data_IF_916026812666
#
_entry.id   IF_916026812666
#
_cell.length_a   1.000
_cell.length_b   1.000
_cell.length_c   1.000
_cell.angle_alpha   90.00
_cell.angle_beta   90.00
_cell.angle_gamma   90.00
#
_symmetry.space_group_name_H-M   'P 1'
#
loop_
_entity.id
_entity.type
_entity.pdbx_description
1 polymer ?
#
# COMPACT_ATOMS: atom_id res chain seq x y z
N UNK A 1 -12.85 14.42 -7.53
CA UNK A 1 -11.78 15.21 -7.14
C UNK A 1 -10.57 14.60 -6.37
N UNK A 2 -9.30 14.87 -6.55
CA UNK A 2 -8.33 14.28 -5.95
C UNK A 2 -8.16 14.96 -4.87
N UNK A 3 -7.64 13.45 -3.54
CA UNK A 3 -7.54 13.84 -2.26
C UNK A 3 -6.19 13.44 -1.86
N UNK A 4 -5.31 14.06 -0.55
CA UNK A 4 -4.48 13.51 -0.21
C UNK A 4 -4.81 12.86 1.24
N UNK A 5 -4.10 11.65 0.74
CA UNK A 5 -3.45 11.10 2.19
C UNK A 5 -3.00 11.42 3.50
N UNK A 6 -2.70 11.15 4.48
CA UNK A 6 -1.87 11.42 5.04
C UNK A 6 -0.96 9.80 5.60
N UNK A 7 0.22 10.15 5.57
CA UNK A 7 0.74 9.28 6.23
C UNK A 7 1.62 8.98 7.60
N UNK A 8 1.87 7.81 8.19
CA UNK A 8 1.63 8.01 9.75
C UNK A 8 2.89 8.82 9.86
N UNK A 9 2.84 9.20 11.24
CA UNK A 9 4.22 10.29 11.58
C UNK A 9 5.26 9.45 12.47
N UNK A 10 4.66 8.47 12.89
CA UNK A 10 5.55 7.72 13.74
C UNK A 10 4.94 5.98 13.51
N UNK A 11 5.50 4.73 13.90
CA UNK A 11 5.41 3.54 14.05
C UNK A 11 4.42 2.98 16.01
N UNK A 12 4.14 4.50 16.07
CA UNK A 12 3.93 3.83 17.70
C UNK A 12 2.80 3.81 17.85
N UNK A 13 2.24 5.12 17.72
CA UNK A 13 0.94 6.29 18.11
C UNK A 13 0.20 6.42 17.17
N UNK A 14 0.48 6.57 15.41
CA UNK A 14 0.50 7.21 14.85
C UNK A 14 0.18 5.86 13.67
N UNK A 15 0.55 4.68 13.57
CA UNK A 15 0.32 4.01 12.44
C UNK A 15 -0.46 2.77 13.11
N UNK A 16 -1.70 3.19 11.73
CA UNK A 16 -2.72 2.26 11.43
C UNK A 16 -2.50 0.96 12.11
N UNK A 17 -1.72 0.11 11.29
CA UNK A 17 -1.50 -1.18 11.08
C UNK A 17 -0.60 -2.03 12.45
N UNK A 18 0.17 -0.84 13.42
CA UNK A 18 0.77 -1.09 14.37
C UNK A 18 -0.19 -1.11 15.29
N UNK A 19 -0.69 0.20 15.89
CA UNK A 19 -1.84 0.11 16.91
C UNK A 19 -2.98 -0.96 16.62
N UNK A 20 -3.50 -1.61 15.69
CA UNK A 20 -4.36 -2.38 15.88
C UNK A 20 -3.85 -3.70 16.24
N UNK A 21 -4.35 -4.35 17.66
CA UNK A 21 -4.42 -5.89 17.82
C UNK A 21 -5.38 -6.81 17.08
N UNK A 22 -4.36 -7.61 15.83
CA UNK A 22 -5.37 -8.77 15.26
C UNK A 22 -4.86 -9.82 16.00
N UNK A 23 -4.17 -10.37 17.00
CA UNK A 23 -3.87 -11.69 17.31
C UNK A 23 -5.12 -12.11 18.16
N UNK A 24 -4.60 -13.59 17.71
CA UNK A 24 -6.22 -14.56 17.86
C UNK A 24 -7.68 -13.51 16.96
N UNK A 25 -7.17 -13.24 16.43
CA UNK A 25 -8.63 -12.66 15.24
C UNK A 25 -8.50 -13.49 14.08
N UNK A 26 -9.47 -13.98 13.65
CA UNK A 26 -9.76 -14.93 12.51
C UNK A 26 -10.95 -14.20 11.97
N UNK A 27 -11.49 -15.28 10.66
CA UNK A 27 -12.92 -14.63 10.12
C UNK A 27 -13.98 -14.52 10.50
N UNK A 28 -14.53 -15.59 11.08
CA UNK A 28 -15.57 -15.58 12.26
C UNK A 28 -15.21 -14.39 13.52
N UNK A 29 -14.73 -14.12 13.70
CA UNK A 29 -15.02 -12.83 15.09
C UNK A 29 -13.88 -11.30 14.72
N UNK A 30 -13.73 -11.55 13.40
CA UNK A 30 -12.78 -9.80 12.60
C UNK A 30 -13.74 -9.23 13.13
N UNK A 31 -15.50 -9.41 13.56
CA UNK A 31 -15.92 -7.99 13.77
C UNK A 31 -15.19 -7.44 15.38
N UNK A 32 -14.81 -8.15 15.74
CA UNK A 32 -14.30 -7.49 17.24
C UNK A 32 -13.05 -6.57 17.17
N UNK A 33 -12.56 -6.30 15.92
CA UNK A 33 -11.15 -5.53 15.48
C UNK A 33 -11.81 -4.33 15.64
N UNK A 34 -10.86 -3.81 17.02
CA UNK A 34 -11.22 -1.96 17.40
C UNK A 34 -10.22 -1.60 16.48
N UNK A 35 -10.64 -0.43 15.63
CA UNK A 35 -9.83 0.08 15.13
C UNK A 35 -9.75 1.73 15.35
N UNK A 36 -8.72 2.45 15.87
CA UNK A 36 -8.55 3.58 16.51
C UNK A 36 -8.68 4.43 15.54
N UNK A 37 -9.02 5.22 16.14
CA UNK A 37 -9.19 6.55 15.09
C UNK A 37 -7.94 7.32 15.42
N UNK A 38 -6.69 7.30 14.61
CA UNK A 38 -5.61 8.00 14.57
C UNK A 38 -6.10 8.98 13.35
N UNK A 39 -4.85 9.98 13.09
CA UNK A 39 -4.47 11.00 12.19
C UNK A 39 -3.96 10.58 11.32
N UNK A 40 -3.57 9.48 10.97
CA UNK A 40 -3.00 9.05 9.75
C UNK A 40 -3.95 7.84 8.82
N UNK A 41 -4.97 7.39 9.68
CA UNK A 41 -6.16 6.72 9.31
C UNK A 41 -7.42 7.45 8.65
N UNK A 42 -7.63 8.49 9.22
CA UNK A 42 -8.21 9.70 9.03
C UNK A 42 -8.77 9.40 7.28
N UNK A 43 -9.74 9.77 7.14
CA UNK A 43 -10.18 10.25 5.59
C UNK A 43 -9.33 11.20 5.05
N UNK A 44 -8.86 11.02 3.56
CA UNK A 44 -8.15 11.93 3.13
C UNK A 44 -8.88 13.09 2.94
N UNK A 45 -7.96 14.42 2.62
CA UNK A 45 -8.25 15.80 2.94
C UNK A 45 -8.69 15.88 1.34
N UNK A 46 -9.40 16.96 0.99
CA UNK A 46 -9.50 17.56 -0.73
C UNK A 46 -8.17 18.62 -0.62
N UNK A 47 -7.58 18.52 -1.70
CA UNK A 47 -6.51 19.50 -2.48
C UNK A 47 -7.38 20.59 -1.87
N UNK A 48 -6.41 21.94 -1.37
CA UNK A 48 -6.92 23.45 -1.33
C UNK A 48 -5.66 24.33 -1.73
N UNK A 49 -6.11 25.36 -1.27
CA UNK A 49 -4.67 26.19 -1.17
C UNK A 49 -3.33 25.93 -0.99
N UNK A 50 -3.25 25.48 0.11
CA UNK A 50 -2.26 24.93 0.78
C UNK A 50 -1.54 23.36 -0.05
N UNK A 51 -2.15 22.90 -0.64
CA UNK A 51 -2.14 21.43 -0.61
C UNK A 51 -2.43 21.09 -2.19
N UNK A 52 -1.36 22.13 -3.13
CA UNK A 52 -1.77 21.54 -4.70
C UNK A 52 -2.12 20.05 -5.04
N UNK A 53 -2.65 19.90 -6.35
CA UNK A 53 -2.75 18.64 -6.79
C UNK A 53 -1.35 18.13 -7.55
N UNK A 54 -0.62 17.07 -7.42
CA UNK A 54 0.50 16.66 -7.77
C UNK A 54 0.55 16.77 -9.40
N UNK A 55 1.36 17.06 -10.30
CA UNK A 55 1.75 16.87 -11.42
C UNK A 55 1.70 15.27 -11.84
N UNK A 56 1.28 14.73 -12.69
CA UNK A 56 1.67 13.79 -12.96
C UNK A 56 3.39 13.11 -13.26
N UNK A 57 3.92 12.00 -13.45
CA UNK A 57 6.00 12.39 -13.32
C UNK A 57 5.58 12.17 -15.10
N UNK A 58 7.10 12.93 -15.83
CA UNK A 58 6.75 12.51 -17.48
C UNK A 58 7.51 11.77 -17.76
N UNK A 59 7.82 11.01 -16.97
CA UNK A 59 8.37 9.08 -17.28
C UNK A 59 8.34 7.89 -16.36
N UNK A 60 8.25 7.33 -16.37
CA UNK A 60 8.29 5.75 -15.31
C UNK A 60 9.24 5.90 -14.63
N UNK A 61 10.42 6.52 -15.51
CA UNK A 61 11.70 6.13 -14.19
C UNK A 61 11.56 6.82 -12.96
N UNK A 62 11.26 8.61 -13.16
CA UNK A 62 10.64 9.02 -12.13
C UNK A 62 10.13 8.96 -10.97
N UNK A 63 9.56 7.36 -10.89
CA UNK A 63 8.81 7.01 -9.78
C UNK A 63 9.40 6.43 -9.06
N UNK A 64 9.89 7.48 -7.16
CA UNK A 64 11.13 7.05 -6.41
C UNK A 64 9.84 6.19 -5.69
N UNK A 65 10.57 5.15 -5.57
CA UNK A 65 9.95 4.23 -4.15
C UNK A 65 10.93 4.20 -3.15
N UNK A 66 10.59 4.87 -2.40
CA UNK A 66 11.30 4.70 -1.19
C UNK A 66 10.87 3.99 -0.48
N UNK A 67 11.35 2.48 -0.47
CA UNK A 67 11.10 1.03 0.06
C UNK A 67 12.07 0.99 1.21
N UNK A 68 11.89 1.53 2.68
CA UNK A 68 12.95 1.33 3.41
C UNK A 68 12.91 -0.31 3.65
N UNK A 69 13.32 -0.87 3.47
CA UNK A 69 13.62 -2.26 3.56
C UNK A 69 14.04 -2.34 5.21
N UNK A 70 12.74 -3.11 6.11
CA UNK A 70 13.42 -3.52 6.97
C UNK A 70 14.15 -4.89 6.95
N UNK A 71 15.41 -4.72 7.78
CA UNK A 71 15.95 -5.94 8.15
C UNK A 71 15.04 -7.03 8.72
N UNK A 72 15.02 -8.33 7.93
CA UNK A 72 13.87 -9.19 8.16
C UNK A 72 15.30 -10.19 8.64
N UNK A 73 15.21 -11.11 9.74
CA UNK A 73 15.91 -11.41 10.42
C UNK A 73 15.93 -13.01 9.46
N UNK A 74 16.77 -13.50 8.97
CA UNK A 74 17.22 -14.95 8.13
C UNK A 74 16.70 -15.93 8.88
N UNK A 75 15.42 -16.45 9.18
CA UNK A 75 15.30 -17.95 9.61
C UNK A 75 13.66 -18.45 9.52
N UNK A 76 13.49 -18.09 7.93
CA UNK A 76 12.70 -18.87 7.37
C UNK A 76 13.02 -19.26 5.90
N UNK A 77 13.08 -20.98 6.35
CA UNK A 77 13.80 -21.46 4.98
C UNK A 77 12.41 -21.77 4.43
N UNK A 78 11.94 -21.37 3.64
CA UNK A 78 11.17 -21.34 2.77
C UNK A 78 11.55 -21.67 0.73
N UNK A 79 11.94 -22.78 0.59
CA UNK A 79 11.94 -22.73 -1.09
C UNK A 79 11.72 -21.69 -2.13
N UNK A 80 11.68 -20.49 -1.83
CA UNK A 80 11.20 -19.82 -3.16
C UNK A 80 11.98 -19.92 -4.45
N UNK A 81 10.79 -20.77 -5.11
CA UNK A 81 11.04 -20.97 -6.18
C UNK A 81 11.61 -19.91 -6.93
N UNK A 82 12.96 -20.05 -7.59
CA UNK A 82 13.18 -18.78 -7.91
C UNK A 82 12.61 -17.77 -9.01
N UNK A 83 11.68 -16.85 -8.43
CA UNK A 83 11.59 -16.14 -9.67
C UNK A 83 12.51 -15.35 -10.70
N UNK A 84 12.73 -15.78 -12.00
CA UNK A 84 13.49 -15.34 -12.52
C UNK A 84 13.05 -13.76 -13.05
N UNK A 85 14.10 -12.82 -12.46
CA UNK A 85 13.93 -11.17 -12.39
C UNK A 85 13.71 -10.66 -13.98
N UNK A 86 12.86 -11.54 -14.44
CA UNK A 86 12.66 -10.99 -15.94
C UNK A 86 10.96 -10.39 -15.46
N UNK A 87 11.06 -9.03 -14.90
CA UNK A 87 9.27 -8.37 -14.29
C UNK A 87 8.77 -8.54 -16.01
N UNK A 88 7.25 -9.66 -16.27
CA UNK A 88 6.95 -9.79 -17.62
C UNK A 88 6.20 -7.96 -17.49
N UNK A 89 6.93 -7.22 -18.40
CA UNK A 89 6.39 -6.20 -18.89
C UNK A 89 5.16 -6.79 -20.02
N UNK A 90 4.30 -6.07 -19.72
CA UNK A 90 2.93 -5.80 -20.09
C UNK A 90 2.94 -4.65 -21.49
N UNK A 91 2.25 -5.03 -22.46
CA UNK A 91 1.62 -3.49 -23.08
C UNK A 91 0.46 -3.43 -22.96
N UNK A 92 0.29 -2.38 -23.14
CA UNK A 92 -1.71 -1.38 -22.63
C UNK A 92 -2.70 -2.40 -23.45
N UNK A 93 -2.38 -3.31 -24.60
CA UNK A 93 -3.21 -3.60 -25.28
C UNK A 93 -3.59 -4.98 -24.55
N UNK A 94 -2.43 -5.89 -23.81
CA UNK A 94 -2.29 -7.10 -23.28
C UNK A 94 -3.51 -6.63 -22.02
N UNK A 95 -2.95 -5.85 -21.02
CA UNK A 95 -3.84 -5.35 -20.19
C UNK A 95 -5.00 -5.10 -20.23
N UNK A 96 -5.41 -4.34 -21.40
CA UNK A 96 -7.29 -3.98 -21.99
C UNK A 96 -8.01 -5.36 -22.54
N UNK A 97 -7.16 -6.46 -22.83
CA UNK A 97 -7.70 -7.91 -23.31
C UNK A 97 -7.98 -8.58 -21.99
N UNK A 98 -7.20 -8.55 -20.77
CA UNK A 98 -7.88 -9.04 -19.47
C UNK A 98 -8.98 -8.66 -18.95
N UNK A 99 -9.11 -7.47 -19.36
CA UNK A 99 -10.30 -6.89 -19.15
C UNK A 99 -11.45 -7.03 -19.42
N UNK A 100 -11.46 -7.29 -20.29
CA UNK A 100 -12.75 -7.88 -21.20
C UNK A 100 -12.94 -9.09 -21.01
N UNK A 101 -11.73 -10.19 -21.03
CA UNK A 101 -12.45 -11.49 -20.76
C UNK A 101 -13.27 -12.07 -19.56
N UNK A 102 -13.34 -10.60 -18.49
CA UNK A 102 -13.87 -11.30 -17.27
C UNK A 102 -15.52 -10.64 -17.34
N UNK A 103 -15.63 -10.31 -18.65
CA UNK A 103 -17.00 -10.87 -18.70
C UNK A 103 -17.94 -11.60 -20.06
#
# INVERSE_FOLDING_TARGET
MPMVRRGPKNHNDDCYFCTCNVKGLNLKNKKQISYPNIPSAIRPVPHGPGIPVPSPPDTVENIFYSDTESEIDDDIDKVYDSISDESKLFTQSEFNDFVKKQN
#
